data_IF_308838543170
#
_entry.id   IF_308838543170
#
_cell.length_a   1.000
_cell.length_b   1.000
_cell.length_c   1.000
_cell.angle_alpha   90.00
_cell.angle_beta   90.00
_cell.angle_gamma   90.00
#
_symmetry.space_group_name_H-M   'P 1'
#
loop_
_entity.id
_entity.type
_entity.pdbx_description
1 polymer ?
#
# COMPACT_ATOMS: atom_id res chain seq x y z
N UNK A 1 2.54 8.30 -15.25
CA UNK A 1 2.66 7.33 -14.69
C UNK A 1 2.18 5.87 -15.47
N UNK A 2 0.80 6.00 -15.48
CA UNK A 2 0.11 5.03 -16.75
C UNK A 2 0.60 5.11 -17.69
N UNK A 3 0.49 6.24 -18.41
CA UNK A 3 0.92 5.85 -19.78
C UNK A 3 2.09 5.91 -20.06
N UNK A 4 3.07 6.28 -19.17
CA UNK A 4 4.34 5.95 -19.51
C UNK A 4 4.38 4.03 -19.23
N UNK A 5 4.18 3.88 -18.22
CA UNK A 5 4.13 1.90 -17.98
C UNK A 5 3.81 1.49 -19.39
N UNK A 6 2.73 2.07 -19.91
CA UNK A 6 1.61 1.45 -20.62
C UNK A 6 2.54 1.54 -22.75
N UNK A 7 3.54 3.01 -21.93
CA UNK A 7 3.93 2.74 -23.48
C UNK A 7 5.39 2.44 -23.77
N UNK A 8 5.89 1.82 -22.26
CA UNK A 8 7.32 0.87 -22.00
C UNK A 8 6.63 -0.53 -21.98
N UNK A 9 5.54 -1.08 -21.69
CA UNK A 9 5.38 -2.30 -22.32
C UNK A 9 4.02 -2.48 -22.62
N UNK A 10 4.62 -3.02 -24.38
CA UNK A 10 3.44 -2.80 -25.21
C UNK A 10 2.50 -4.33 -24.83
N UNK A 11 1.01 -4.13 -25.11
CA UNK A 11 0.57 -5.36 -24.45
C UNK A 11 0.13 -5.27 -23.26
N UNK A 12 0.71 -4.81 -22.60
CA UNK A 12 -0.12 -4.46 -21.52
C UNK A 12 -1.39 -3.05 -21.49
N UNK A 13 -2.43 -3.41 -20.50
CA UNK A 13 -3.45 -2.26 -20.45
C UNK A 13 -3.91 -2.35 -19.29
N UNK A 14 -3.15 -1.30 -18.62
CA UNK A 14 -4.03 -1.10 -17.06
C UNK A 14 -5.10 0.23 -16.90
N UNK A 15 -6.34 -0.78 -16.43
CA UNK A 15 -7.52 0.21 -15.93
C UNK A 15 -7.62 0.16 -14.74
N UNK A 16 -7.72 1.49 -14.41
CA UNK A 16 -7.64 2.68 -13.08
C UNK A 16 -8.40 2.74 -12.57
N UNK A 17 -8.68 1.92 -11.47
CA UNK A 17 -9.96 2.44 -10.76
C UNK A 17 -9.59 2.58 -9.38
N UNK A 18 -10.71 4.29 -9.39
CA UNK A 18 -9.96 5.15 -8.54
C UNK A 18 -11.75 5.37 -7.93
N UNK A 19 -11.51 5.52 -5.62
CA UNK A 19 -12.57 6.28 -5.51
C UNK A 19 -12.16 6.64 -3.97
N UNK A 20 -13.12 7.06 -3.26
CA UNK A 20 -12.84 7.28 -2.03
C UNK A 20 -12.70 6.21 -0.92
N UNK A 21 -11.95 6.48 -0.21
CA UNK A 21 -10.84 5.58 0.69
C UNK A 21 -12.12 4.27 1.10
N UNK A 22 -13.22 5.14 1.91
CA UNK A 22 -14.61 3.93 2.42
C UNK A 22 -14.96 3.11 1.20
N UNK A 23 -15.48 3.71 0.15
CA UNK A 23 -15.92 2.82 -0.63
C UNK A 23 -14.99 1.89 -1.22
N UNK A 24 -13.49 2.34 -1.94
CA UNK A 24 -12.28 1.34 -1.94
C UNK A 24 -12.33 0.42 -1.00
N UNK A 25 -12.33 0.36 0.49
CA UNK A 25 -11.64 -0.66 1.37
C UNK A 25 -13.17 -1.20 1.20
N UNK A 26 -14.64 -1.06 0.98
CA UNK A 26 -15.51 -1.91 1.07
C UNK A 26 -15.29 -3.22 0.02
N UNK A 27 -15.32 -2.62 -1.70
CA UNK A 27 -15.23 -3.25 -2.61
C UNK A 27 -14.30 -3.80 -2.38
N UNK A 28 -12.85 -4.15 -1.86
CA UNK A 28 -11.32 -4.72 -1.79
C UNK A 28 -12.01 -5.76 -0.67
N UNK A 29 -13.04 -5.79 0.48
CA UNK A 29 -13.14 -6.71 1.53
C UNK A 29 -14.58 -7.80 0.49
N UNK A 30 -15.21 -6.49 -0.10
CA UNK A 30 -16.15 -7.76 -0.86
C UNK A 30 -15.63 -8.42 -1.99
N UNK A 31 -14.97 -7.77 -2.71
CA UNK A 31 -14.27 -8.81 -4.13
C UNK A 31 -13.32 -9.86 -3.34
N UNK A 32 -12.96 -9.73 -2.33
CA UNK A 32 -12.05 -10.62 -1.56
C UNK A 32 -12.68 -11.83 -1.49
N UNK A 33 -14.35 -11.68 -0.99
CA UNK A 33 -15.12 -12.97 -0.64
C UNK A 33 -15.77 -13.13 -1.68
N UNK A 34 -15.91 -12.26 -2.63
CA UNK A 34 -16.61 -13.35 -3.94
C UNK A 34 -15.23 -13.50 -4.76
N UNK A 35 -14.39 -13.52 -4.58
CA UNK A 35 -13.39 -13.84 -5.97
C UNK A 35 -13.67 -12.31 -7.29
N UNK A 36 -13.79 -11.35 -7.22
CA UNK A 36 -13.94 -10.63 -7.92
C UNK A 36 -12.98 -9.57 -7.39
N UNK A 37 -11.80 -9.49 -6.84
CA UNK A 37 -11.01 -8.79 -7.07
C UNK A 37 -10.17 -7.97 -8.01
N UNK A 38 -9.42 -6.84 -8.10
CA UNK A 38 -8.70 -6.38 -9.36
C UNK A 38 -7.73 -7.23 -9.00
N UNK A 39 -6.77 -7.20 -10.39
CA UNK A 39 -5.44 -8.09 -9.78
C UNK A 39 -3.96 -7.28 -9.52
N UNK A 40 -4.24 -5.83 -9.18
CA UNK A 40 -3.25 -5.27 -8.45
C UNK A 40 -4.42 -4.25 -7.67
N UNK A 41 -4.43 -4.15 -6.20
CA UNK A 41 -5.01 -3.21 -5.59
C UNK A 41 -4.05 -2.70 -4.74
N UNK A 42 -4.60 -1.22 -4.00
CA UNK A 42 -3.88 -0.47 -3.32
C UNK A 42 -4.48 -0.84 -2.14
N UNK A 43 -3.76 -1.28 -1.14
CA UNK A 43 -4.41 -1.60 0.31
C UNK A 43 -3.64 -0.87 1.36
N UNK A 44 -4.34 -0.82 2.38
CA UNK A 44 -3.77 -0.06 3.66
C UNK A 44 -3.51 -1.33 4.59
N UNK A 45 -2.01 -1.26 5.69
CA UNK A 45 -1.51 -1.87 6.14
C UNK A 45 -2.52 -2.88 7.00
N UNK A 46 -3.69 -1.86 7.24
CA UNK A 46 -4.59 -2.34 8.96
C UNK A 46 -5.46 -3.88 8.13
N UNK A 47 -5.59 -4.02 6.80
CA UNK A 47 -6.20 -5.00 6.10
C UNK A 47 -5.71 -6.03 5.85
N UNK A 48 -4.25 -6.23 5.47
CA UNK A 48 -3.50 -7.50 4.99
C UNK A 48 -3.92 -8.36 5.74
N UNK A 49 -3.74 -8.81 7.20
CA UNK A 49 -3.96 -9.84 7.84
C UNK A 49 -5.45 -10.57 7.57
N UNK A 50 -6.62 -9.85 7.36
CA UNK A 50 -7.65 -10.15 7.12
C UNK A 50 -7.87 -10.94 5.85
N UNK A 51 -7.64 -10.11 4.34
CA UNK A 51 -7.21 -10.60 3.28
C UNK A 51 -6.47 -11.92 2.84
N UNK A 52 -5.18 -11.74 3.63
CA UNK A 52 -4.39 -13.04 3.68
C UNK A 52 -4.88 -14.52 4.32
N UNK A 53 -6.05 -13.80 5.57
CA UNK A 53 -6.54 -15.50 5.87
C UNK A 53 -7.89 -15.79 5.18
N UNK A 54 -7.98 -14.71 4.33
CA UNK A 54 -9.13 -15.36 3.47
C UNK A 54 -8.65 -15.64 2.13
N UNK A 55 -7.49 -15.82 2.07
CA UNK A 55 -6.60 -16.48 0.69
C UNK A 55 -6.37 -15.35 -0.34
N UNK A 56 -7.34 -14.10 -0.12
CA UNK A 56 -7.21 -13.33 -1.24
C UNK A 56 -5.68 -12.61 -1.87
N UNK A 57 -5.00 -12.72 -0.96
CA UNK A 57 -3.58 -12.16 -1.18
C UNK A 57 -2.53 -13.60 -2.11
N UNK A 58 -1.79 -13.16 -3.19
CA UNK A 58 -0.75 -13.98 -3.88
C UNK A 58 0.28 -14.09 -2.89
N UNK A 59 1.17 -15.10 -2.90
CA UNK A 59 2.60 -14.51 -2.27
C UNK A 59 3.21 -14.48 -3.84
N UNK A 60 3.55 -13.32 -3.32
CA UNK A 60 4.64 -12.58 -4.45
C UNK A 60 6.01 -13.02 -4.00
N UNK A 61 6.70 -13.86 -3.61
CA UNK A 61 7.85 -14.56 -3.32
C UNK A 61 8.40 -15.18 -4.93
N UNK A 62 7.79 -16.34 -5.50
CA UNK A 62 7.69 -17.15 -6.54
C UNK A 62 7.69 -15.91 -7.51
N UNK A 63 7.01 -14.79 -7.42
CA UNK A 63 6.95 -13.85 -8.89
C UNK A 63 8.14 -13.35 -8.60
N UNK A 64 8.93 -12.45 -7.81
CA UNK A 64 10.06 -11.62 -7.18
C UNK A 64 11.15 -12.39 -7.42
N UNK A 65 11.32 -13.80 -7.75
CA UNK A 65 12.38 -14.66 -7.99
C UNK A 65 12.31 -14.93 -9.55
N UNK A 66 11.40 -15.45 -10.09
CA UNK A 66 11.33 -15.32 -11.32
C UNK A 66 11.24 -14.08 -12.22
N UNK A 67 10.74 -12.76 -11.72
CA UNK A 67 11.22 -12.15 -12.26
C UNK A 67 12.26 -10.76 -12.07
N UNK A 68 13.50 -11.60 -11.43
CA UNK A 68 14.95 -11.11 -10.89
C UNK A 68 14.81 -9.55 -10.08
N UNK A 69 13.86 -9.66 -9.33
CA UNK A 69 13.06 -8.41 -8.87
C UNK A 69 13.98 -7.73 -8.02
N UNK A 70 14.69 -6.92 -8.15
CA UNK A 70 15.72 -6.05 -7.43
C UNK A 70 15.16 -5.47 -6.11
N UNK A 71 15.18 -6.29 -5.10
CA UNK A 71 14.45 -6.48 -3.68
C UNK A 71 14.97 -5.13 -2.71
N UNK A 72 15.89 -4.42 -3.00
CA UNK A 72 16.60 -3.39 -2.73
C UNK A 72 16.06 -1.85 -2.88
N UNK A 73 15.09 -1.84 -4.03
CA UNK A 73 14.51 -1.08 -4.59
C UNK A 73 13.33 -0.47 -3.75
N UNK A 74 12.58 -1.82 -2.79
CA UNK A 74 11.76 -1.22 -2.07
C UNK A 74 11.94 -1.13 -0.42
N UNK A 75 11.31 0.02 0.11
CA UNK A 75 11.69 0.10 1.78
C UNK A 75 11.16 -1.20 2.62
N UNK A 76 10.49 -2.09 2.27
CA UNK A 76 10.20 -3.13 2.84
C UNK A 76 9.43 -3.95 2.02
N UNK A 77 9.22 -5.74 2.54
CA UNK A 77 8.35 -6.75 1.88
C UNK A 77 7.64 -7.04 3.25
N UNK A 78 6.30 -7.06 2.97
CA UNK A 78 5.57 -7.43 4.20
C UNK A 78 5.02 -8.81 4.10
N UNK A 79 5.22 -9.37 5.30
CA UNK A 79 5.30 -11.22 5.01
C UNK A 79 4.14 -11.31 6.24
N UNK A 80 3.17 -12.06 5.52
CA UNK A 80 2.05 -13.32 6.39
C UNK A 80 2.38 -14.47 5.63
N UNK A 81 2.14 -15.06 7.45
CA UNK A 81 2.68 -16.93 7.26
C UNK A 81 3.66 -17.05 6.10
N UNK A 82 4.90 -16.13 6.44
CA UNK A 82 5.74 -16.28 5.28
C UNK A 82 6.16 -16.09 3.53
N UNK A 83 4.77 -15.73 3.36
CA UNK A 83 4.42 -15.03 2.25
C UNK A 83 4.81 -13.76 1.93
N UNK A 84 5.21 -13.10 0.84
CA UNK A 84 5.25 -11.69 0.84
C UNK A 84 3.90 -11.22 -0.24
N UNK A 85 3.49 -10.48 0.65
CA UNK A 85 2.24 -10.18 0.36
C UNK A 85 2.02 -8.31 0.09
N UNK A 86 2.68 -7.75 -0.03
CA UNK A 86 2.76 -6.08 0.36
C UNK A 86 3.87 -5.12 0.06
N UNK A 87 3.63 -4.86 -1.07
CA UNK A 87 4.80 -3.50 -1.05
C UNK A 87 4.47 -2.25 -0.62
N UNK A 88 4.83 -1.76 1.01
CA UNK A 88 4.76 -0.49 1.24
C UNK A 88 4.86 0.39 -0.06
N UNK A 89 4.37 1.55 -0.70
CA UNK A 89 3.85 2.16 -1.74
C UNK A 89 4.11 3.75 -0.93
N UNK A 90 3.48 3.97 -0.21
CA UNK A 90 2.99 5.30 1.22
C UNK A 90 3.22 4.49 2.50
N UNK A 91 4.25 5.68 3.41
CA UNK A 91 4.26 5.65 4.85
C UNK A 91 3.19 6.76 5.73
N UNK A 92 1.85 6.55 5.91
CA UNK A 92 1.15 7.40 6.61
C UNK A 92 1.92 7.75 8.53
N UNK A 93 2.53 8.47 8.28
CA UNK A 93 2.68 8.78 9.66
C UNK A 93 1.81 9.76 10.40
N UNK A 94 1.91 9.69 11.68
CA UNK A 94 0.70 10.37 12.60
C UNK A 94 1.77 11.78 12.83
N UNK A 95 2.24 12.51 12.85
CA UNK A 95 3.40 13.87 13.08
C UNK A 95 2.64 14.88 13.40
N UNK A 96 3.21 15.11 15.00
CA UNK A 96 2.86 16.41 15.74
C UNK A 96 2.83 17.68 15.22
N UNK A 97 2.03 18.26 14.25
CA UNK A 97 2.17 19.85 14.00
C UNK A 97 2.02 20.47 14.23
N UNK A 98 2.84 21.81 15.13
CA UNK A 98 3.19 22.94 16.12
C UNK A 98 2.95 24.28 15.09
N UNK A 99 2.27 25.26 15.75
CA UNK A 99 2.54 26.53 15.09
C UNK A 99 3.67 27.05 16.49
N UNK A 100 4.49 27.84 15.90
CA UNK A 100 5.67 27.78 16.39
C UNK A 100 5.70 29.18 17.45
N UNK A 101 5.15 30.19 16.89
CA UNK A 101 4.65 31.32 17.10
C UNK A 101 3.64 31.17 18.51
N UNK A 102 2.65 30.50 18.53
CA UNK A 102 1.62 30.63 19.66
C UNK A 102 2.39 29.66 21.07
N UNK A 103 3.52 28.16 20.70
CA UNK A 103 4.02 27.82 21.60
C UNK A 103 5.07 29.02 22.16
N UNK A 104 5.95 29.73 21.47
CA UNK A 104 6.62 30.86 21.84
C UNK A 104 5.66 31.52 22.72
N UNK A 105 4.71 32.00 22.28
CA UNK A 105 3.70 32.76 22.98
C UNK A 105 3.50 32.54 24.67
N UNK A 106 3.09 31.14 24.61
CA UNK A 106 3.21 30.41 25.51
C UNK A 106 4.02 30.03 26.59
N UNK A 107 5.29 30.28 25.98
CA UNK A 107 6.78 30.02 26.78
C UNK A 107 6.88 28.39 26.90
N UNK A 108 6.64 27.86 26.05
CA UNK A 108 6.95 26.52 24.88
C UNK A 108 8.05 26.81 23.87
N UNK A 109 9.43 26.49 24.74
CA UNK A 109 11.11 26.81 23.95
C UNK A 109 11.47 25.61 23.25
N UNK A 110 10.71 24.52 23.67
CA UNK A 110 11.07 23.19 23.09
C UNK A 110 10.11 22.27 23.19
N UNK A 111 9.77 21.44 21.86
CA UNK A 111 9.04 20.05 21.77
C UNK A 111 9.33 19.16 22.61
N UNK A 112 7.73 18.61 23.15
CA UNK A 112 8.72 17.13 23.36
C UNK A 112 9.11 16.37 22.89
N UNK A 113 9.99 15.82 23.34
CA UNK A 113 11.26 14.38 22.61
C UNK A 113 10.28 13.82 22.77
#
# INVERSE_FOLDING_TARGET
IMNDFEAANPGIKVTLVSGPYATTRDQISVGAATGTLSDVVGLDGAWVNNLNAQNALADMNPMMDASEFDKTQVADIIKVDGKAVMFPVASFVYPIFVNMDLAAQAGVTKLPS
#
